data_IF_754232367289
#
_entry.id   IF_754232367289
#
_cell.length_a   1.000
_cell.length_b   1.000
_cell.length_c   1.000
_cell.angle_alpha   90.00
_cell.angle_beta   90.00
_cell.angle_gamma   90.00
#
_symmetry.space_group_name_H-M   'P 1'
#
loop_
_entity.id
_entity.type
_entity.pdbx_description
1 polymer ?
#
# COMPACT_ATOMS: atom_id res chain seq x y z
N UNK A 1 -19.58 -7.30 5.50
CA UNK A 1 -18.19 -7.68 5.36
C UNK A 1 -17.36 -5.86 5.56
N UNK A 2 -16.37 -6.17 6.03
CA UNK A 2 -15.67 -4.98 6.62
C UNK A 2 -15.08 -4.34 5.71
N UNK A 3 -15.28 -2.95 6.02
CA UNK A 3 -14.79 -1.63 4.74
C UNK A 3 -13.26 -2.14 4.89
N UNK A 4 -12.99 -1.41 3.89
CA UNK A 4 -11.05 -0.69 3.92
C UNK A 4 -11.06 0.42 2.98
N UNK A 5 -10.58 0.99 3.73
CA UNK A 5 -10.40 2.59 3.70
C UNK A 5 -9.43 2.58 2.63
N UNK A 6 -9.36 3.72 1.57
CA UNK A 6 -8.38 3.77 0.54
C UNK A 6 -8.78 5.49 0.18
N UNK A 7 -7.53 6.51 -0.23
CA UNK A 7 -7.75 7.22 -0.82
C UNK A 7 -7.88 6.84 -2.42
N UNK A 8 -8.72 8.35 -3.06
CA UNK A 8 -8.92 7.73 -4.51
C UNK A 8 -7.87 7.30 -5.66
N UNK A 9 -6.92 8.16 -4.92
CA UNK A 9 -5.37 7.63 -5.69
C UNK A 9 -5.00 6.16 -5.35
N UNK A 10 -5.30 5.18 -4.78
CA UNK A 10 -4.97 4.24 -4.02
C UNK A 10 -6.02 3.63 -4.59
N UNK A 11 -6.77 3.85 -4.66
CA UNK A 11 -8.18 2.94 -5.19
C UNK A 11 -8.08 2.88 -6.91
N UNK A 12 -7.71 4.21 -7.53
CA UNK A 12 -7.49 3.84 -8.64
C UNK A 12 -6.54 3.01 -9.23
N UNK A 13 -5.07 3.26 -8.70
CA UNK A 13 -3.88 2.67 -8.90
C UNK A 13 -4.15 1.05 -8.57
N UNK A 14 -4.89 0.30 -7.35
CA UNK A 14 -5.63 -0.74 -7.70
C UNK A 14 -6.18 -1.43 -8.52
N UNK A 15 -7.21 -0.61 -8.92
CA UNK A 15 -8.41 -1.01 -10.23
C UNK A 15 -6.87 -1.36 -11.53
N UNK A 16 -6.66 -0.05 -11.83
CA UNK A 16 -5.31 -0.23 -13.26
C UNK A 16 -4.38 -1.43 -12.80
N UNK A 17 -4.00 -1.69 -11.56
CA UNK A 17 -3.31 -2.97 -11.53
C UNK A 17 -4.12 -4.49 -11.84
N UNK A 18 -5.31 -4.50 -11.41
CA UNK A 18 -6.36 -5.38 -11.76
C UNK A 18 -6.30 -5.45 -12.88
N UNK A 19 -6.71 -4.45 -13.24
CA UNK A 19 -7.22 -4.24 -15.22
C UNK A 19 -5.76 -4.99 -15.57
N UNK A 20 -4.46 -4.58 -15.26
CA UNK A 20 -3.05 -5.02 -16.42
C UNK A 20 -3.47 -6.63 -15.91
N UNK A 21 -3.92 -7.12 -15.21
CA UNK A 21 -3.69 -8.86 -14.58
C UNK A 21 -4.42 -9.55 -15.77
N UNK A 22 -5.64 -8.99 -15.73
CA UNK A 22 -6.37 -9.59 -16.43
C UNK A 22 -6.60 -9.63 -17.62
N UNK A 23 -6.12 -8.63 -18.06
CA UNK A 23 -6.42 -8.17 -19.43
C UNK A 23 -5.09 -8.71 -20.38
N UNK A 24 -3.43 -8.06 -19.55
CA UNK A 24 -2.37 -8.79 -20.42
C UNK A 24 -1.41 -10.06 -19.87
N UNK A 25 -1.78 -9.81 -18.04
CA UNK A 25 -0.92 -10.14 -17.64
C UNK A 25 -1.35 -12.01 -17.65
N UNK A 26 -2.37 -12.32 -17.47
CA UNK A 26 -3.25 -13.42 -17.43
C UNK A 26 -3.02 -13.80 -18.40
N UNK A 27 -3.76 -13.42 -20.05
CA UNK A 27 -3.52 -14.00 -21.50
C UNK A 27 -2.03 -14.73 -22.41
N UNK A 28 -0.92 -13.56 -21.29
CA UNK A 28 0.64 -13.97 -21.55
C UNK A 28 1.05 -14.96 -20.89
N UNK A 29 0.58 -14.90 -19.65
CA UNK A 29 0.91 -16.36 -19.22
C UNK A 29 0.05 -17.29 -19.44
N UNK A 30 -0.96 -17.64 -19.24
CA UNK A 30 -1.79 -18.73 -20.74
C UNK A 30 -0.61 -19.57 -21.89
N UNK A 31 -0.35 -18.73 -22.70
CA UNK A 31 0.16 -18.15 -23.53
C UNK A 31 1.90 -18.69 -23.45
N UNK A 32 1.91 -18.59 -22.63
CA UNK A 32 3.24 -18.73 -21.97
C UNK A 32 3.26 -20.30 -21.09
N UNK A 33 2.20 -21.04 -20.65
CA UNK A 33 2.13 -21.95 -20.14
C UNK A 33 1.68 -22.94 -21.19
N UNK A 34 0.95 -22.45 -22.55
CA UNK A 34 0.86 -23.44 -23.66
C UNK A 34 2.25 -23.97 -24.15
N UNK A 35 3.36 -22.72 -24.52
CA UNK A 35 4.60 -23.04 -25.04
C UNK A 35 5.09 -24.02 -23.93
N UNK A 36 5.65 -23.57 -23.18
CA UNK A 36 6.08 -25.19 -22.36
C UNK A 36 6.17 -25.95 -22.52
N UNK A 37 4.44 -26.32 -22.59
CA UNK A 37 3.94 -27.52 -22.61
C UNK A 37 3.90 -28.39 -23.94
N UNK A 38 4.53 -27.56 -25.09
CA UNK A 38 4.93 -27.76 -26.29
C UNK A 38 6.70 -28.71 -26.33
N UNK A 39 6.83 -28.58 -24.97
CA UNK A 39 8.95 -28.70 -24.87
C UNK A 39 9.10 -30.08 -24.66
N UNK A 40 7.76 -31.11 -23.89
CA UNK A 40 7.96 -32.76 -23.67
C UNK A 40 7.40 -32.60 -22.48
N UNK A 41 8.26 -33.62 -21.36
CA UNK A 41 7.74 -34.27 -20.65
C UNK A 41 7.62 -33.29 -18.98
N UNK A 42 6.21 -32.96 -18.56
CA UNK A 42 6.02 -32.07 -17.80
C UNK A 42 6.44 -32.09 -16.67
N UNK A 43 6.84 -33.49 -16.05
CA UNK A 43 7.49 -33.47 -14.62
C UNK A 43 8.67 -33.12 -14.63
N UNK A 44 9.58 -32.71 -15.49
CA UNK A 44 11.25 -32.32 -15.50
C UNK A 44 11.19 -30.80 -16.30
N UNK A 45 9.97 -30.47 -16.68
CA UNK A 45 10.07 -29.09 -17.36
C UNK A 45 9.81 -27.79 -16.48
N UNK A 46 11.02 -27.38 -16.03
CA UNK A 46 11.32 -26.22 -15.78
C UNK A 46 10.44 -25.01 -16.11
N UNK A 47 10.53 -24.74 -16.74
CA UNK A 47 9.75 -23.63 -18.00
C UNK A 47 8.05 -24.03 -17.58
N UNK A 48 7.36 -24.80 -17.58
CA UNK A 48 6.13 -25.32 -17.48
C UNK A 48 6.17 -24.98 -15.69
N UNK A 49 6.69 -25.63 -14.97
CA UNK A 49 6.48 -25.46 -13.71
C UNK A 49 6.64 -23.52 -13.06
N UNK A 50 7.66 -23.22 -13.69
CA UNK A 50 7.55 -21.66 -13.74
C UNK A 50 6.49 -20.88 -13.98
N UNK A 51 6.24 -21.39 -15.22
CA UNK A 51 4.91 -20.32 -15.65
C UNK A 51 3.94 -20.88 -14.73
N UNK A 52 3.34 -22.01 -14.28
CA UNK A 52 2.37 -22.62 -13.36
C UNK A 52 2.52 -22.25 -11.85
N UNK A 53 3.60 -21.96 -11.43
CA UNK A 53 3.67 -21.10 -10.46
C UNK A 53 3.28 -19.34 -10.82
N UNK A 54 3.89 -18.83 -11.85
CA UNK A 54 3.51 -17.43 -12.05
C UNK A 54 1.75 -16.88 -12.09
N UNK A 55 0.77 -18.21 -12.75
CA UNK A 55 -0.04 -18.19 -12.76
C UNK A 55 -1.01 -18.16 -11.61
N UNK A 56 -0.64 -19.00 -10.74
CA UNK A 56 -1.37 -19.06 -9.69
C UNK A 56 -0.89 -18.01 -8.55
N UNK A 57 0.25 -17.16 -8.42
CA UNK A 57 0.58 -15.76 -8.16
C UNK A 57 -0.01 -14.61 -8.80
N UNK A 58 -0.19 -15.05 -10.22
CA UNK A 58 -1.21 -13.47 -10.74
C UNK A 58 -2.63 -13.93 -10.21
N UNK A 59 -3.16 -15.20 -10.45
CA UNK A 59 -4.70 -15.13 -9.96
C UNK A 59 -4.81 -15.04 -8.62
N UNK A 60 -4.16 -15.42 -7.73
CA UNK A 60 -3.88 -14.81 -6.44
C UNK A 60 -3.97 -13.79 -6.25
N UNK A 61 -3.11 -12.63 -6.80
CA UNK A 61 -3.18 -11.15 -6.38
C UNK A 61 -4.57 -10.53 -6.81
N UNK A 62 -5.19 -11.14 -8.36
CA UNK A 62 -6.21 -10.95 -8.87
C UNK A 62 -7.41 -10.69 -7.73
N UNK A 63 -7.70 -12.27 -7.22
CA UNK A 63 -8.55 -12.42 -5.87
C UNK A 63 -8.55 -11.58 -5.03
N UNK A 64 -7.02 -11.45 -4.31
CA UNK A 64 -7.03 -10.43 -3.53
C UNK A 64 -7.66 -8.77 -3.87
N UNK A 65 -7.05 -8.61 -4.56
CA UNK A 65 -7.63 -6.74 -5.37
C UNK A 65 -8.74 -6.83 -5.48
N UNK A 66 -10.13 -7.74 -6.49
CA UNK A 66 -11.22 -8.11 -6.76
C UNK A 66 -11.66 -8.01 -4.99
N UNK A 67 -11.07 -8.54 -4.02
CA UNK A 67 -12.26 -8.19 -2.59
C UNK A 67 -11.52 -6.85 -1.72
N UNK A 68 -10.43 -6.57 -2.08
CA UNK A 68 -10.28 -4.71 -1.66
C UNK A 68 -10.96 -4.41 -2.23
N UNK A 69 -11.02 -4.06 -3.47
CA UNK A 69 -11.54 -2.93 -4.31
C UNK A 69 -13.39 -3.33 -4.15
N UNK A 70 -13.81 -4.88 -3.89
CA UNK A 70 -15.61 -4.61 -3.81
C UNK A 70 -15.68 -4.09 -2.42
N UNK A 71 -14.54 -4.04 -1.20
CA UNK A 71 -14.82 -3.52 0.18
C UNK A 71 -14.06 -2.16 0.57
N UNK A 72 -14.02 -1.38 -0.51
CA UNK A 72 -13.40 -0.07 -0.75
C UNK A 72 -14.24 0.75 -0.08
N UNK A 73 -13.51 1.67 0.97
CA UNK A 73 -14.37 2.82 1.58
C UNK A 73 -13.59 3.85 1.17
N UNK A 74 -13.97 4.79 0.05
CA UNK A 74 -12.73 5.83 -0.69
C UNK A 74 -12.67 7.17 0.13
N UNK A 75 -11.53 7.16 1.35
CA UNK A 75 -11.97 8.33 1.40
C UNK A 75 -11.19 9.88 0.45
N UNK A 76 -12.24 10.77 0.52
CA UNK A 76 -11.64 11.72 -0.19
C UNK A 76 -11.36 13.03 0.62
N UNK A 77 -9.93 12.84 0.53
CA UNK A 77 -8.71 13.87 1.36
C UNK A 77 -8.95 15.38 0.65
N UNK A 78 -9.33 15.39 -0.02
CA UNK A 78 -9.49 16.76 -0.74
C UNK A 78 -10.58 17.78 0.03
N UNK A 79 -11.62 16.92 0.65
CA UNK A 79 -12.60 17.54 1.51
C UNK A 79 -12.03 17.60 2.51
N UNK A 80 -10.93 17.54 3.34
CA UNK A 80 -10.57 17.09 4.39
C UNK A 80 -9.66 18.79 4.69
N UNK A 81 -9.72 19.28 6.22
CA UNK A 81 -8.79 20.37 6.30
C UNK A 81 -8.40 20.54 7.84
N UNK A 82 -7.62 21.35 8.26
CA UNK A 82 -7.02 21.14 9.83
C UNK A 82 -6.23 20.85 10.33
N UNK A 83 -5.64 20.90 11.58
CA UNK A 83 -3.97 20.57 12.17
C UNK A 83 -4.28 19.20 12.72
N UNK A 84 -5.46 18.28 12.66
CA UNK A 84 -5.44 17.41 13.37
C UNK A 84 -5.58 16.32 12.46
N UNK A 85 -4.34 15.50 12.82
CA UNK A 85 -4.01 14.40 11.52
C UNK A 85 -5.14 13.52 11.74
N UNK A 86 -6.02 13.30 10.66
CA UNK A 86 -6.77 11.60 10.35
C UNK A 86 -5.86 10.82 9.33
N UNK A 87 -7.08 10.32 8.87
CA UNK A 87 -6.51 9.17 7.31
C UNK A 87 -6.24 10.87 6.27
N UNK A 88 -5.29 9.41 5.18
CA UNK A 88 -5.18 10.61 4.48
C UNK A 88 -4.20 12.18 4.45
N UNK A 89 -3.75 12.33 5.75
CA UNK A 89 -3.38 13.36 6.38
C UNK A 89 -1.70 13.25 5.52
N UNK A 90 -1.03 14.38 5.03
CA UNK A 90 0.41 14.22 4.78
C UNK A 90 0.76 15.13 5.79
N UNK A 91 2.19 14.50 6.72
CA UNK A 91 2.19 15.35 8.00
C UNK A 91 4.18 14.88 7.78
N UNK A 92 4.47 16.29 7.84
CA UNK A 92 5.98 16.67 7.79
C UNK A 92 6.37 16.42 9.50
N UNK A 93 7.32 15.58 9.55
CA UNK A 93 8.16 15.14 11.21
C UNK A 93 9.27 15.54 11.36
N UNK A 94 9.95 16.42 11.93
CA UNK A 94 11.23 16.57 12.54
C UNK A 94 11.65 15.62 13.76
N UNK A 95 13.04 14.90 13.53
CA UNK A 95 13.15 13.73 14.29
C UNK A 95 13.87 15.02 15.52
N UNK A 96 13.39 14.64 16.92
CA UNK A 96 14.12 15.56 18.24
C UNK A 96 15.46 15.41 18.16
N UNK A 97 16.13 14.13 17.89
CA UNK A 97 17.74 13.99 18.03
C UNK A 97 18.65 14.47 17.10
N UNK A 98 18.33 14.14 16.17
CA UNK A 98 18.68 14.18 14.89
C UNK A 98 18.50 15.38 13.93
N UNK A 99 17.57 16.39 14.19
CA UNK A 99 16.97 17.01 13.09
C UNK A 99 16.50 16.81 11.88
N UNK A 100 16.74 15.60 11.66
CA UNK A 100 15.99 15.24 10.01
C UNK A 100 14.82 15.24 10.10
N UNK A 101 13.73 15.77 8.53
CA UNK A 101 12.92 15.61 8.58
C UNK A 101 12.23 14.52 7.72
N UNK A 102 10.99 14.09 8.21
CA UNK A 102 10.54 13.10 6.99
C UNK A 102 9.15 13.62 6.67
N UNK A 103 8.82 13.02 5.52
CA UNK A 103 7.60 13.67 5.15
C UNK A 103 6.37 12.01 5.17
N UNK A 104 5.37 11.87 5.51
CA UNK A 104 4.32 10.49 5.56
C UNK A 104 2.77 11.12 5.54
N UNK A 105 2.58 9.92 4.32
CA UNK A 105 1.16 10.07 4.24
C UNK A 105 0.53 8.73 4.46
N UNK A 106 -0.22 9.20 5.63
CA UNK A 106 -0.87 7.85 5.86
C UNK A 106 -2.22 7.26 4.81
N UNK A 107 -2.09 6.15 4.63
CA UNK A 107 -3.07 5.42 3.88
C UNK A 107 -3.55 4.44 4.43
N UNK A 108 -4.42 3.85 3.38
CA UNK A 108 -4.69 2.17 3.33
C UNK A 108 -3.68 1.64 3.67
N UNK A 109 -3.77 0.21 4.29
CA UNK A 109 -2.79 -0.96 4.11
C UNK A 109 -2.47 -1.16 2.88
N UNK A 110 -3.41 -1.26 1.97
CA UNK A 110 -3.37 -1.50 0.77
C UNK A 110 -2.15 -0.78 -0.53
N UNK A 111 -2.73 0.21 0.20
CA UNK A 111 -1.55 1.39 -0.47
C UNK A 111 -0.42 1.88 0.04
N UNK A 112 -0.14 1.30 1.22
CA UNK A 112 0.70 1.41 1.97
C UNK A 112 2.54 0.98 0.97
N UNK A 113 3.36 2.40 1.12
CA UNK A 113 4.86 2.05 0.18
C UNK A 113 5.79 2.97 1.03
N UNK A 114 6.39 2.59 1.67
CA UNK A 114 7.42 3.38 2.50
C UNK A 114 8.32 4.50 1.93
N UNK A 115 8.77 3.35 0.75
CA UNK A 115 9.66 4.03 -0.48
C UNK A 115 9.10 4.93 -0.72
N UNK A 116 7.77 5.33 -1.24
CA UNK A 116 6.88 6.60 -2.03
C UNK A 116 6.63 7.35 -0.74
N UNK A 117 6.99 7.24 0.82
CA UNK A 117 6.88 8.06 2.22
C UNK A 117 4.99 7.78 2.48
N UNK A 118 4.47 6.51 1.94
CA UNK A 118 3.40 6.36 2.44
C UNK A 118 3.40 4.85 3.58
N UNK A 119 2.89 5.64 4.20
CA UNK A 119 2.42 4.55 5.62
C UNK A 119 1.08 3.70 5.85
N UNK A 120 1.00 2.86 6.62
CA UNK A 120 -0.16 2.20 6.51
C UNK A 120 -0.84 3.12 8.05
N UNK A 121 -2.43 3.27 7.95
CA UNK A 121 -2.72 3.26 9.01
C UNK A 121 -2.76 2.52 10.19
N UNK A 122 -2.35 1.19 9.92
CA UNK A 122 -2.35 0.26 11.55
C UNK A 122 -1.04 0.34 11.71
N UNK A 123 -0.04 0.95 11.38
CA UNK A 123 1.30 0.90 11.19
C UNK A 123 1.63 1.78 12.62
N UNK A 124 2.81 1.53 13.57
CA UNK A 124 2.75 2.09 14.93
C UNK A 124 3.04 3.39 14.97
N UNK A 125 3.93 3.92 13.77
CA UNK A 125 3.83 5.54 13.14
C UNK A 125 2.38 6.28 13.15
N UNK A 126 1.34 5.82 12.43
CA UNK A 126 0.37 5.95 11.89
C UNK A 126 -0.44 6.22 13.47
N UNK A 127 -0.51 5.54 14.20
CA UNK A 127 -1.22 4.91 15.62
C UNK A 127 -1.12 5.94 16.30
N UNK A 128 0.70 6.46 16.59
CA UNK A 128 0.40 7.48 17.37
C UNK A 128 0.19 9.10 16.43
N UNK A 129 0.48 9.16 15.44
CA UNK A 129 0.06 10.49 15.12
C UNK A 129 -1.51 10.71 15.23
N UNK A 130 -1.87 9.46 14.49
CA UNK A 130 -3.69 9.52 14.15
C UNK A 130 -4.02 10.63 15.65
N UNK A 131 -5.06 11.37 15.48
CA UNK A 131 -5.51 12.64 16.62
C UNK A 131 -4.56 13.70 17.26
N UNK A 132 -3.79 13.28 16.73
CA UNK A 132 -2.68 14.85 17.09
C UNK A 132 -2.49 16.00 16.17
N UNK A 133 -1.98 17.45 16.81
CA UNK A 133 -2.24 18.25 15.96
C UNK A 133 -0.51 18.69 15.74
N UNK A 134 -0.86 19.45 14.78
CA UNK A 134 0.67 20.41 14.36
C UNK A 134 1.02 21.35 15.20
N UNK A 135 2.47 20.95 15.72
CA UNK A 135 3.34 21.50 17.53
C UNK A 135 3.26 20.34 17.99
N UNK A 136 2.54 19.30 18.02
CA UNK A 136 2.74 17.98 19.02
C UNK A 136 3.64 17.78 18.83
N UNK A 137 4.21 17.09 19.54
CA UNK A 137 5.06 15.96 19.98
C UNK A 137 4.77 14.70 20.34
N UNK A 138 5.64 13.60 19.35
CA UNK A 138 4.84 12.19 19.26
C UNK A 138 5.90 11.36 19.87
N UNK A 139 6.08 10.10 20.65
CA UNK A 139 6.95 9.40 21.10
C UNK A 139 6.60 8.03 20.43
N UNK A 140 7.36 7.12 19.27
CA UNK A 140 7.27 6.34 18.61
C UNK A 140 8.20 5.13 19.19
N UNK A 141 7.41 3.77 19.59
CA UNK A 141 8.62 2.85 19.99
C UNK A 141 8.82 2.15 18.64
N UNK A 142 10.52 2.14 18.63
CA UNK A 142 10.74 1.19 17.51
C UNK A 142 11.33 0.00 17.68
N UNK A 143 12.32 -0.76 16.97
CA UNK A 143 13.39 -1.89 17.83
C UNK A 143 14.43 -1.13 18.03
N UNK A 144 15.30 -0.42 17.82
CA UNK A 144 16.13 0.71 18.58
C UNK A 144 16.14 1.58 19.30
N UNK A 145 14.85 1.29 20.03
CA UNK A 145 14.28 2.24 20.99
C UNK A 145 13.58 3.51 20.61
N UNK A 146 12.91 4.13 21.74
CA UNK A 146 11.77 5.15 21.54
C UNK A 146 12.50 6.46 20.29
N UNK A 147 11.59 6.78 20.00
CA UNK A 147 12.31 7.98 18.91
C UNK A 147 10.99 8.89 19.02
N UNK A 148 11.52 9.85 19.27
CA UNK A 148 10.64 11.72 19.58
C UNK A 148 10.51 12.44 18.24
N UNK A 149 9.09 12.72 17.63
CA UNK A 149 9.09 13.58 16.49
C UNK A 149 8.22 14.64 16.48
N UNK A 150 8.67 15.70 16.13
CA UNK A 150 7.58 16.97 16.29
C UNK A 150 6.90 17.51 14.74
N UNK A 151 6.01 17.42 14.59
CA UNK A 151 4.49 17.75 14.23
C UNK A 151 4.86 18.98 13.82
N UNK A 152 5.39 19.07 12.47
CA UNK A 152 5.37 20.65 11.82
C UNK A 152 4.70 20.78 10.90
N UNK A 153 4.01 20.02 10.10
CA UNK A 153 2.89 20.50 9.42
C UNK A 153 1.91 19.20 9.06
N UNK A 154 0.94 19.50 8.83
CA UNK A 154 0.08 18.73 8.20
C UNK A 154 -1.18 19.21 7.35
N UNK A 155 -0.99 18.76 6.08
CA UNK A 155 -1.39 18.51 4.29
C UNK A 155 -2.58 17.64 4.26
N UNK A 156 -3.18 18.04 3.16
CA UNK A 156 -4.44 17.20 2.89
C UNK A 156 -3.98 17.28 1.38
N UNK A 157 -3.44 16.50 0.42
CA UNK A 157 -3.14 16.87 -0.69
C UNK A 157 -2.85 15.48 -1.29
#
# INVERSE_FOLDING_TARGET
MEKVPMTQAGFAALGEELKKRQSEDRPRIIEHIAEARSHGDLSENAEYHAAKEEQSHNEGRIAELEDKLARADIIDITKLSGDTIKFGATVTLVDEDTDKKAVWQIVGEVEADAKKGRISITSPLARALIGKKKGSTVEVNAPGGAKAYEITKVEWR
#
